data_IF_134882546214
#
_entry.id   IF_134882546214
#
_cell.length_a   1.000
_cell.length_b   1.000
_cell.length_c   1.000
_cell.angle_alpha   90.00
_cell.angle_beta   90.00
_cell.angle_gamma   90.00
#
_symmetry.space_group_name_H-M   'P 1'
#
loop_
_entity.id
_entity.type
_entity.pdbx_description
1 polymer ?
#
# COMPACT_ATOMS: atom_id res chain seq x y z
N UNK A 1 4.89 -18.59 -20.21
CA UNK A 1 5.31 -17.47 -20.02
C UNK A 1 5.00 -16.99 -18.53
N UNK A 2 5.91 -16.37 -17.94
CA UNK A 2 6.43 -16.79 -16.60
C UNK A 2 6.06 -15.34 -16.56
N UNK A 3 5.33 -14.69 -15.36
CA UNK A 3 4.20 -13.99 -14.82
C UNK A 3 5.24 -13.22 -13.34
N UNK A 4 6.02 -12.23 -13.79
CA UNK A 4 6.47 -11.38 -12.79
C UNK A 4 6.31 -10.19 -12.74
N UNK A 5 5.02 -9.45 -13.40
CA UNK A 5 4.86 -8.75 -13.90
C UNK A 5 4.30 -7.21 -12.81
N UNK A 6 3.41 -7.97 -11.96
CA UNK A 6 2.72 -7.42 -10.77
C UNK A 6 2.14 -8.52 -9.60
N UNK A 7 1.98 -7.80 -8.34
CA UNK A 7 1.67 -8.90 -7.61
C UNK A 7 0.36 -9.11 -7.23
N UNK A 8 -1.02 -9.37 -7.87
CA UNK A 8 -2.23 -9.27 -8.08
C UNK A 8 -2.42 -10.00 -9.28
N UNK A 9 -1.71 -10.66 -9.81
CA UNK A 9 -2.54 -11.50 -11.70
C UNK A 9 -2.90 -12.49 -11.27
N UNK A 10 -3.21 -12.91 -9.64
CA UNK A 10 -3.49 -14.38 -9.43
C UNK A 10 -5.22 -13.77 -8.54
N UNK A 11 -5.93 -14.64 -8.46
CA UNK A 11 -7.15 -14.67 -7.56
C UNK A 11 -7.29 -14.30 -6.30
N UNK A 12 -7.69 -14.99 -5.38
CA UNK A 12 -7.24 -15.15 -4.13
C UNK A 12 -7.06 -16.57 -3.70
N UNK A 13 -6.50 -16.36 -1.97
CA UNK A 13 -5.89 -17.78 -1.30
C UNK A 13 -7.09 -18.39 -1.65
N UNK A 14 -6.77 -20.06 -1.57
CA UNK A 14 -7.94 -21.00 -1.35
C UNK A 14 -8.84 -20.96 -0.12
N UNK A 15 -8.03 -20.67 1.05
CA UNK A 15 -8.83 -20.49 2.24
C UNK A 15 -9.85 -19.13 2.43
N UNK A 16 -9.41 -17.99 1.21
CA UNK A 16 -10.68 -17.04 1.14
C UNK A 16 -11.73 -17.56 0.55
N UNK A 17 -11.55 -17.90 -0.97
CA UNK A 17 -12.13 -18.60 -1.88
C UNK A 17 -13.35 -19.90 -1.31
N UNK A 18 -12.54 -20.97 -0.34
CA UNK A 18 -13.53 -21.73 0.52
C UNK A 18 -14.83 -21.12 1.39
N UNK A 19 -14.10 -20.25 2.22
CA UNK A 19 -14.88 -18.70 3.40
C UNK A 19 -15.97 -18.39 2.13
N UNK A 20 -15.67 -18.13 1.09
CA UNK A 20 -16.90 -17.08 0.08
C UNK A 20 -17.50 -18.51 -0.50
N UNK A 21 -16.91 -19.73 -0.85
CA UNK A 21 -18.52 -20.55 -0.60
C UNK A 21 -18.90 -21.05 0.40
N UNK A 22 -18.17 -21.20 1.14
CA UNK A 22 -19.19 -21.33 2.55
C UNK A 22 -20.03 -20.83 2.58
N UNK A 23 -19.95 -19.22 2.80
CA UNK A 23 -21.24 -18.77 3.43
C UNK A 23 -22.03 -17.94 2.41
N UNK A 24 -21.36 -18.65 0.90
CA UNK A 24 -22.22 -17.95 -0.14
C UNK A 24 -23.99 -17.74 0.13
N UNK A 25 -24.31 -18.95 0.51
CA UNK A 25 -25.81 -18.98 0.54
C UNK A 25 -26.81 -18.13 1.88
N UNK A 26 -25.66 -17.95 2.60
CA UNK A 26 -26.43 -17.38 4.22
C UNK A 26 -27.16 -16.10 4.01
N UNK A 27 -28.44 -15.65 4.08
CA UNK A 27 -28.81 -14.47 4.01
C UNK A 27 -28.49 -13.46 4.92
N UNK A 28 -28.12 -12.34 5.17
CA UNK A 28 -27.50 -11.45 5.94
C UNK A 28 -27.40 -9.93 5.53
N UNK A 29 -27.39 -9.10 6.10
CA UNK A 29 -27.76 -7.80 6.44
C UNK A 29 -26.74 -7.24 5.20
N UNK A 30 -26.98 -6.09 4.23
CA UNK A 30 -26.22 -5.24 3.54
C UNK A 30 -25.32 -4.39 4.04
N UNK A 31 -24.55 -3.85 2.64
CA UNK A 31 -23.58 -2.34 3.51
C UNK A 31 -22.66 -2.11 4.33
N UNK A 32 -22.20 -3.76 4.77
CA UNK A 32 -21.23 -3.96 5.33
C UNK A 32 -21.59 -4.56 7.20
N UNK A 33 -22.69 -4.39 6.93
CA UNK A 33 -23.32 -4.46 8.75
C UNK A 33 -23.77 -6.07 9.03
N UNK A 34 -22.56 -6.88 8.23
CA UNK A 34 -23.30 -8.15 8.99
C UNK A 34 -22.03 -9.01 9.42
N UNK A 35 -22.39 -10.08 10.72
CA UNK A 35 -21.24 -10.57 11.50
C UNK A 35 -19.85 -10.77 10.90
N UNK A 36 -19.62 -11.31 9.42
CA UNK A 36 -18.31 -11.32 9.20
C UNK A 36 -17.75 -10.02 8.72
N UNK A 37 -18.22 -8.48 8.43
CA UNK A 37 -17.42 -7.38 8.61
C UNK A 37 -17.62 -7.32 10.00
N UNK A 38 -18.34 -7.33 11.00
CA UNK A 38 -18.13 -7.13 12.25
C UNK A 38 -16.74 -7.86 12.92
N UNK A 39 -16.97 -9.36 12.68
CA UNK A 39 -15.99 -10.01 13.19
C UNK A 39 -14.60 -9.52 12.20
N UNK A 40 -14.63 -9.60 11.40
CA UNK A 40 -13.39 -9.20 10.28
C UNK A 40 -12.85 -7.36 11.02
N UNK A 41 -13.37 -7.27 11.50
CA UNK A 41 -13.22 -5.65 12.22
C UNK A 41 -12.09 -5.87 13.56
N UNK A 42 -13.09 -6.77 14.40
CA UNK A 42 -12.66 -6.93 15.39
C UNK A 42 -11.09 -7.51 15.63
N UNK A 43 -10.68 -9.03 14.18
CA UNK A 43 -10.21 -9.37 14.26
C UNK A 43 -8.71 -8.41 14.46
N UNK A 44 -8.88 -7.25 13.66
CA UNK A 44 -8.36 -5.90 12.64
C UNK A 44 -7.77 -5.39 14.18
N UNK A 45 -8.88 -5.12 14.62
CA UNK A 45 -8.41 -3.88 16.10
C UNK A 45 -7.31 -4.70 16.69
N UNK A 46 -7.96 -6.26 16.85
CA UNK A 46 -6.86 -7.04 17.83
C UNK A 46 -5.42 -7.06 17.64
N UNK A 47 -5.21 -7.26 15.94
CA UNK A 47 -4.05 -7.27 15.23
C UNK A 47 -3.07 -6.25 15.21
N UNK A 48 -3.82 -4.89 15.48
CA UNK A 48 -3.08 -3.85 15.26
C UNK A 48 -2.90 -3.13 16.87
N UNK A 49 -3.52 -3.85 18.03
CA UNK A 49 -3.38 -3.80 19.33
C UNK A 49 -4.09 -2.20 19.65
N UNK A 50 -5.28 -1.92 19.02
CA UNK A 50 -6.18 -0.92 19.22
C UNK A 50 -7.19 -0.96 19.21
N UNK A 51 -8.23 -1.21 20.29
CA UNK A 51 -9.39 -1.83 20.51
C UNK A 51 -10.58 -0.37 20.13
N UNK A 52 -10.03 1.05 20.39
CA UNK A 52 -10.81 1.76 19.88
C UNK A 52 -10.43 2.36 18.59
N UNK A 53 -10.27 1.11 18.00
CA UNK A 53 -9.93 2.19 16.44
C UNK A 53 -10.94 1.86 15.64
N UNK A 54 -11.19 2.37 14.58
CA UNK A 54 -12.77 2.12 14.19
C UNK A 54 -12.03 2.22 12.64
N UNK A 55 -12.73 0.28 11.98
CA UNK A 55 -12.30 0.07 10.82
C UNK A 55 -13.17 -0.14 9.36
N UNK A 56 -13.19 0.48 8.18
CA UNK A 56 -14.22 0.31 6.67
C UNK A 56 -13.05 -0.01 6.24
N UNK A 57 -14.18 -1.35 5.26
CA UNK A 57 -13.80 -2.35 4.53
C UNK A 57 -14.22 -1.61 3.09
N UNK A 58 -12.78 -1.22 1.92
CA UNK A 58 -13.27 -0.33 0.79
C UNK A 58 -12.63 -1.82 -0.31
N UNK A 59 -13.02 -1.46 -1.69
CA UNK A 59 -13.19 -2.55 -2.96
C UNK A 59 -11.83 -2.34 -3.24
N UNK A 60 -10.77 -1.42 -3.32
CA UNK A 60 -9.94 -1.31 -3.96
C UNK A 60 -8.84 0.09 -3.60
N UNK A 61 -7.88 0.02 -3.50
CA UNK A 61 -6.61 1.13 -3.27
C UNK A 61 -6.81 2.30 -3.76
N UNK A 62 -6.74 2.62 -4.75
CA UNK A 62 -7.24 4.03 -5.49
C UNK A 62 -8.90 4.62 -5.11
N UNK A 63 -9.50 3.61 -4.54
CA UNK A 63 -10.86 3.89 -4.08
C UNK A 63 -11.00 4.59 -2.81
N UNK A 64 -9.97 3.80 -2.01
CA UNK A 64 -9.13 4.58 -0.85
C UNK A 64 -8.93 5.49 -0.15
N UNK A 65 -8.09 5.37 -1.13
CA UNK A 65 -6.88 7.02 -0.92
C UNK A 65 -7.65 7.94 -1.55
N UNK A 66 -8.47 8.29 -2.61
CA UNK A 66 -9.81 8.86 -2.96
C UNK A 66 -10.99 8.84 -1.68
N UNK A 67 -10.88 8.52 -1.08
CA UNK A 67 -12.16 8.55 -0.08
C UNK A 67 -11.43 9.03 1.16
N UNK A 68 -10.73 8.71 2.16
CA UNK A 68 -9.86 8.78 3.02
C UNK A 68 -9.19 10.35 2.58
N UNK A 69 -8.49 10.54 1.51
CA UNK A 69 -8.28 11.94 1.69
C UNK A 69 -9.11 13.08 1.41
N UNK A 70 -9.82 12.81 0.16
CA UNK A 70 -11.11 13.59 0.03
C UNK A 70 -11.91 14.14 1.32
N UNK A 71 -12.11 12.86 2.23
CA UNK A 71 -12.56 12.77 3.47
C UNK A 71 -12.32 13.58 4.38
N UNK A 72 -11.28 13.23 4.57
CA UNK A 72 -10.24 13.94 5.54
C UNK A 72 -9.74 15.60 5.68
N UNK A 73 -9.89 16.03 4.24
CA UNK A 73 -9.27 17.55 3.80
C UNK A 73 -10.60 18.31 3.84
N UNK A 74 -9.93 19.69 3.78
CA UNK A 74 -10.97 20.74 3.84
C UNK A 74 -10.65 21.36 2.60
N UNK A 75 -11.70 21.95 1.55
CA UNK A 75 -11.76 21.90 0.33
C UNK A 75 -10.15 22.82 -0.27
N UNK A 76 -10.16 23.94 0.63
CA UNK A 76 -8.87 24.61 0.22
C UNK A 76 -7.35 23.92 0.98
N UNK A 77 -7.68 22.87 0.83
CA UNK A 77 -6.23 21.75 1.61
C UNK A 77 -5.89 20.36 0.33
N UNK A 78 -4.50 20.45 0.50
CA UNK A 78 -3.98 19.42 -0.20
C UNK A 78 -3.32 18.37 0.53
N UNK A 79 -3.10 17.55 0.04
CA UNK A 79 -2.19 16.15 0.70
C UNK A 79 -0.55 16.36 0.64
N UNK A 80 0.24 16.02 1.24
CA UNK A 80 1.73 16.21 1.17
C UNK A 80 1.79 14.62 0.72
N UNK A 81 2.80 14.45 -0.02
CA UNK A 81 3.24 12.86 -0.63
C UNK A 81 4.32 12.92 -1.42
N UNK A 82 5.37 12.12 -1.30
CA UNK A 82 6.41 12.15 -2.05
C UNK A 82 6.55 12.62 -3.60
N UNK A 83 7.25 12.87 -4.41
CA UNK A 83 6.62 12.87 -5.93
C UNK A 83 6.96 11.62 -6.32
N UNK A 84 7.08 10.57 -6.17
CA UNK A 84 6.88 9.17 -6.78
C UNK A 84 5.72 8.57 -5.96
N UNK A 85 5.37 9.27 -4.29
CA UNK A 85 4.05 8.34 -4.40
C UNK A 85 3.10 7.96 -5.05
N UNK A 86 2.51 7.50 -4.63
CA UNK A 86 0.99 6.54 -5.79
C UNK A 86 0.36 7.39 -5.64
N UNK A 87 -0.34 8.13 -4.92
CA UNK A 87 -1.15 9.42 -4.88
C UNK A 87 -0.76 10.29 -6.44
N UNK A 88 0.45 10.66 -6.28
CA UNK A 88 1.39 11.72 -7.07
C UNK A 88 1.43 10.86 -8.64
N UNK A 89 1.13 9.60 -8.88
CA UNK A 89 1.69 9.07 -10.05
C UNK A 89 1.47 7.85 -10.72
N UNK A 90 0.36 7.46 -10.05
CA UNK A 90 -0.28 6.30 -10.90
C UNK A 90 -1.69 6.26 -10.44
N UNK A 91 -2.37 6.94 -10.08
CA UNK A 91 -3.88 7.20 -9.81
C UNK A 91 -4.79 8.39 -10.69
N UNK A 92 -4.00 8.34 -11.99
CA UNK A 92 -4.54 8.84 -12.76
C UNK A 92 -5.40 11.00 -12.29
N UNK A 93 -4.57 11.20 -11.85
CA UNK A 93 -5.32 12.53 -11.05
C UNK A 93 -6.45 11.69 -10.28
N UNK A 94 -6.57 10.89 -9.38
CA UNK A 94 -8.12 10.61 -8.22
C UNK A 94 -7.76 11.42 -7.50
N UNK A 95 -6.88 12.33 -7.00
CA UNK A 95 -7.25 13.18 -5.58
C UNK A 95 -7.45 14.41 -5.85
N UNK A 96 -6.77 14.98 -7.46
CA UNK A 96 -6.86 16.30 -8.21
C UNK A 96 -8.64 16.43 -8.95
N UNK A 97 -9.27 14.87 -9.00
CA UNK A 97 -10.26 14.94 -9.31
C UNK A 97 -11.11 15.11 -8.14
N UNK A 98 -11.09 14.78 -6.84
CA UNK A 98 -11.85 15.49 -5.44
C UNK A 98 -11.86 16.55 -5.48
N UNK A 99 -10.62 17.59 -6.09
CA UNK A 99 -10.77 19.05 -5.64
C UNK A 99 -9.67 19.10 -4.97
N UNK A 100 -8.54 18.51 -4.80
CA UNK A 100 -7.86 18.39 -3.63
C UNK A 100 -6.33 18.49 -4.44
N UNK A 101 -4.81 19.02 -4.20
CA UNK A 101 -4.05 19.54 -4.88
C UNK A 101 -3.00 18.08 -4.05
N UNK A 102 -2.32 17.99 -4.94
CA UNK A 102 -1.02 17.05 -4.15
C UNK A 102 0.16 17.74 -4.16
N UNK A 103 0.80 18.12 -2.99
CA UNK A 103 1.53 19.15 -2.68
C UNK A 103 2.95 17.91 -2.78
N UNK A 104 3.70 17.86 -3.73
CA UNK A 104 5.05 16.74 -3.43
C UNK A 104 6.10 17.31 -2.73
N UNK A 105 6.93 16.63 -2.07
CA UNK A 105 8.09 16.56 -1.18
C UNK A 105 9.26 15.68 -2.28
N UNK A 106 10.77 16.66 -2.32
CA UNK A 106 11.64 15.65 -2.63
C UNK A 106 11.56 14.35 -1.75
N UNK A 107 12.28 13.38 -2.43
CA UNK A 107 12.07 12.05 -1.69
C UNK A 107 13.40 11.41 -2.24
N UNK A 108 13.94 10.50 -1.33
CA UNK A 108 15.22 9.51 -1.39
C UNK A 108 14.66 7.78 -1.17
N UNK A 109 14.80 7.43 -2.26
CA UNK A 109 14.25 5.80 -2.61
C UNK A 109 12.78 5.66 -2.35
N UNK A 110 12.17 6.04 -2.40
CA UNK A 110 10.25 6.72 -2.22
C UNK A 110 10.12 7.20 -1.38
N UNK A 111 11.04 7.21 -0.12
CA UNK A 111 10.66 7.91 0.81
C UNK A 111 10.86 9.49 1.54
N UNK A 112 10.32 10.04 1.69
CA UNK A 112 10.21 11.44 2.36
C UNK A 112 10.74 11.53 3.86
N UNK A 113 11.47 12.58 4.41
CA UNK A 113 11.21 12.68 5.54
C UNK A 113 11.25 13.63 6.21
N UNK A 114 11.47 14.06 7.69
CA UNK A 114 10.78 14.57 9.03
C UNK A 114 11.27 16.19 8.37
N UNK A 115 12.53 16.27 8.19
CA UNK A 115 12.68 17.92 7.87
C UNK A 115 12.41 18.61 6.51
N UNK A 116 12.48 17.78 5.71
CA UNK A 116 11.69 18.01 4.61
C UNK A 116 10.27 18.52 4.41
N UNK A 117 9.60 17.69 5.50
CA UNK A 117 8.15 17.82 5.70
C UNK A 117 8.02 19.36 6.63
N UNK A 118 8.82 19.42 7.98
CA UNK A 118 8.99 20.61 8.56
C UNK A 118 9.45 21.46 8.49
N UNK A 119 10.27 22.10 6.54
CA UNK A 119 10.46 22.96 6.40
C UNK A 119 9.61 23.35 5.37
N UNK A 120 8.67 22.50 4.47
CA UNK A 120 7.38 22.77 4.06
C UNK A 120 6.47 23.90 4.78
N UNK A 121 5.88 22.89 5.73
CA UNK A 121 4.78 23.48 6.30
C UNK A 121 5.70 24.57 7.39
N UNK A 122 7.21 24.83 7.53
CA UNK A 122 7.72 26.09 8.01
C UNK A 122 7.61 27.43 6.96
N UNK A 123 7.77 26.68 5.94
CA UNK A 123 7.94 27.60 4.84
C UNK A 123 6.85 28.22 4.33
N UNK A 124 5.85 27.05 4.22
CA UNK A 124 4.09 27.66 4.31
C UNK A 124 3.50 28.87 4.90
N UNK A 125 3.53 28.83 6.60
CA UNK A 125 3.01 29.82 7.32
C UNK A 125 4.41 30.64 7.64
N UNK A 126 5.35 30.79 7.24
CA UNK A 126 6.18 31.93 6.95
C UNK A 126 5.86 32.97 6.15
N UNK A 127 5.21 32.27 5.28
CA UNK A 127 5.12 33.29 3.60
C UNK A 127 3.85 34.16 4.36
N UNK A 128 3.94 35.44 4.51
CA UNK A 128 2.55 36.82 4.87
C UNK A 128 1.76 35.92 3.73
N UNK A 129 1.88 35.68 2.78
CA UNK A 129 0.63 35.50 1.42
C UNK A 129 0.27 33.92 1.97
N UNK A 130 0.85 32.95 2.49
CA UNK A 130 0.18 31.40 2.61
C UNK A 130 -1.57 31.60 2.69
N UNK A 131 -2.18 32.58 3.01
CA UNK A 131 -3.92 32.43 2.50
C UNK A 131 -4.12 32.43 1.05
N UNK A 132 -3.20 32.64 0.44
CA UNK A 132 -3.59 32.77 -1.23
C UNK A 132 -2.56 31.20 -1.80
N UNK A 133 -2.57 30.56 -0.83
CA UNK A 133 -1.87 29.05 -1.01
C UNK A 133 -2.93 27.99 -0.79
N UNK A 134 -2.46 26.28 -1.77
CA UNK A 134 -3.04 25.39 -1.05
C UNK A 134 -2.61 25.27 0.25
N UNK A 135 -3.11 24.92 1.42
CA UNK A 135 -3.25 24.72 2.95
C UNK A 135 -2.36 22.77 2.58
N UNK A 136 -1.16 22.78 3.41
CA UNK A 136 -1.01 21.00 3.62
C UNK A 136 -1.97 20.95 4.82
N UNK A 137 -2.70 20.18 4.06
CA UNK A 137 -4.00 19.43 5.23
C UNK A 137 -3.62 18.22 5.57
N UNK A 138 -2.95 16.78 4.83
CA UNK A 138 -2.56 15.66 5.27
C UNK A 138 -1.44 15.04 4.56
N UNK A 139 -0.94 14.09 5.29
CA UNK A 139 0.81 14.21 5.00
C UNK A 139 0.31 12.03 4.58
N UNK A 140 0.89 11.77 3.62
CA UNK A 140 0.38 10.67 2.85
C UNK A 140 2.01 9.74 2.72
N UNK A 141 1.92 8.19 3.02
CA UNK A 141 3.40 7.78 2.69
C UNK A 141 2.71 7.00 2.59
N UNK A 142 3.66 5.53 1.90
CA UNK A 142 3.22 4.44 1.37
C UNK A 142 4.11 3.75 1.90
N UNK A 143 3.86 2.31 2.65
CA UNK A 143 4.55 1.48 3.47
C UNK A 143 4.15 0.00 3.04
N UNK A 144 5.40 -1.13 2.49
CA UNK A 144 6.94 -0.37 1.80
C UNK A 144 5.88 0.81 0.59
N UNK A 145 7.18 1.70 0.14
CA UNK A 145 7.17 2.78 -0.61
C UNK A 145 6.84 1.95 -2.13
N UNK A 146 6.39 2.78 -3.33
CA UNK A 146 6.74 2.19 -4.36
C UNK A 146 8.14 1.63 -4.99
N UNK A 147 8.95 1.85 -4.20
CA UNK A 147 9.94 1.66 -4.62
C UNK A 147 10.63 0.10 -3.94
N UNK A 148 9.57 -0.26 -2.85
CA UNK A 148 9.68 -1.20 -2.14
C UNK A 148 10.74 -1.71 -0.51
N UNK A 149 11.26 0.27 -0.54
CA UNK A 149 11.86 0.04 0.85
C UNK A 149 10.72 0.32 2.03
N UNK A 150 11.19 0.01 3.21
CA UNK A 150 10.59 0.40 4.11
C UNK A 150 11.34 1.52 4.98
N UNK A 151 10.32 2.20 5.82
CA UNK A 151 10.81 3.59 6.53
C UNK A 151 10.80 2.24 7.72
N UNK A 152 11.76 2.95 8.37
CA UNK A 152 12.66 2.16 9.62
C UNK A 152 11.54 3.16 11.11
N UNK A 153 10.77 2.44 12.08
CA UNK A 153 10.13 2.83 12.88
C UNK A 153 10.86 4.37 13.63
N UNK A 154 12.26 4.42 13.31
CA UNK A 154 13.04 6.39 13.92
C UNK A 154 12.24 7.13 12.64
N UNK A 155 12.27 6.74 11.36
CA UNK A 155 11.88 7.52 10.11
C UNK A 155 10.01 7.88 10.84
N UNK A 156 9.66 6.85 10.84
CA UNK A 156 8.25 6.58 11.09
C UNK A 156 7.79 7.58 12.28
N UNK A 157 8.53 7.52 13.23
CA UNK A 157 8.54 8.21 14.38
C UNK A 157 8.69 9.81 14.36
N UNK A 158 10.06 10.25 13.65
CA UNK A 158 9.89 11.83 13.25
C UNK A 158 9.21 11.92 12.61
N UNK A 159 8.41 11.26 11.56
CA UNK A 159 7.54 12.14 10.37
C UNK A 159 6.73 12.22 11.61
N UNK A 160 5.55 11.34 12.18
CA UNK A 160 4.63 11.31 12.92
C UNK A 160 4.62 12.63 14.15
N UNK A 161 5.94 12.88 14.55
CA UNK A 161 6.29 13.52 15.48
C UNK A 161 6.33 15.26 15.31
N UNK A 162 6.36 15.33 13.49
CA UNK A 162 6.53 16.63 12.51
C UNK A 162 4.68 16.69 12.74
N UNK A 163 4.16 15.97 12.17
CA UNK A 163 2.54 15.72 11.62
C UNK A 163 1.74 16.09 12.85
N UNK A 164 2.10 15.45 14.36
CA UNK A 164 1.54 16.28 15.83
C UNK A 164 1.96 17.62 16.17
N UNK A 165 3.15 18.47 15.87
CA UNK A 165 3.47 19.30 15.89
C UNK A 165 2.59 20.36 15.11
N UNK A 166 2.35 19.89 13.80
CA UNK A 166 1.47 20.81 13.02
C UNK A 166 0.30 20.12 13.00
N UNK A 167 0.00 19.46 13.65
CA UNK A 167 -1.49 18.62 13.47
C UNK A 167 -2.36 18.87 12.08
N UNK A 168 -1.20 17.75 11.53
CA UNK A 168 -1.50 17.26 9.61
C UNK A 168 -1.88 15.64 10.33
N UNK A 169 -2.85 15.28 9.87
CA UNK A 169 -2.90 13.75 10.42
C UNK A 169 -1.93 12.79 9.33
N UNK A 170 -1.44 11.83 9.85
CA UNK A 170 -0.64 11.11 8.96
C UNK A 170 -1.73 9.64 8.47
N UNK A 171 -1.36 9.87 7.15
CA UNK A 171 -1.90 8.90 6.17
C UNK A 171 -1.16 7.85 5.82
N UNK A 172 -1.05 6.53 6.16
CA UNK A 172 0.08 5.18 5.28
C UNK A 172 -0.65 4.28 4.87
N UNK A 173 -0.32 4.58 3.10
CA UNK A 173 -0.96 3.40 2.55
C UNK A 173 -0.19 2.27 2.63
N UNK A 174 -1.23 1.06 2.90
CA UNK A 174 -0.53 -0.23 3.07
C UNK A 174 -1.13 -1.10 2.21
N UNK A 175 -1.23 -0.68 0.60
CA UNK A 175 -1.41 -1.61 -0.37
C UNK A 175 -0.85 -2.88 -0.83
N UNK A 176 0.59 -2.72 0.04
CA UNK A 176 1.31 -4.16 0.03
C UNK A 176 2.10 -4.33 1.82
N UNK A 177 1.54 -3.45 2.60
CA UNK A 177 1.42 -3.56 3.89
C UNK A 177 2.09 -5.15 4.55
N UNK A 178 1.61 -6.58 3.84
CA UNK A 178 2.06 -7.54 4.46
C UNK A 178 3.58 -7.56 3.90
N UNK A 179 4.17 -7.12 2.96
CA UNK A 179 5.13 -7.49 2.22
C UNK A 179 6.12 -7.14 3.65
N UNK A 180 5.80 -5.66 3.99
CA UNK A 180 6.63 -4.54 5.01
C UNK A 180 6.45 -5.42 6.37
N UNK A 181 5.77 -6.25 6.70
CA UNK A 181 5.63 -6.48 7.87
C UNK A 181 6.11 -7.86 8.62
N UNK A 182 6.38 -8.85 7.19
CA UNK A 182 7.15 -10.05 7.18
C UNK A 182 8.58 -9.80 6.15
N UNK A 183 8.81 -8.91 5.95
CA UNK A 183 10.74 -9.02 5.17
C UNK A 183 11.73 -8.91 6.46
N UNK A 184 12.63 -9.06 6.67
CA UNK A 184 13.74 -9.22 7.10
C UNK A 184 14.24 -8.43 7.90
N UNK A 185 13.80 -6.75 7.05
CA UNK A 185 14.46 -5.84 7.39
C UNK A 185 14.00 -5.12 8.16
N UNK A 186 12.44 -5.46 8.47
CA UNK A 186 11.87 -4.41 9.26
C UNK A 186 11.97 -4.25 10.87
N UNK A 187 11.94 -3.04 11.10
CA UNK A 187 11.71 -2.83 12.55
C UNK A 187 10.26 -2.38 12.84
N UNK A 188 8.94 -2.28 12.17
CA UNK A 188 7.78 -1.99 12.40
C UNK A 188 7.04 -2.75 12.57
N UNK A 189 6.24 -2.99 13.57
CA UNK A 189 4.96 -4.15 13.95
C UNK A 189 3.56 -3.08 13.40
N UNK A 190 2.45 -3.74 13.39
CA UNK A 190 1.20 -3.13 12.92
C UNK A 190 1.00 -2.05 13.88
N UNK A 191 1.16 -2.98 15.39
CA UNK A 191 0.82 -2.11 16.54
C UNK A 191 1.54 -0.53 16.70
N UNK A 192 2.71 -0.90 15.89
CA UNK A 192 3.62 0.52 15.67
C UNK A 192 3.31 1.60 15.06
N UNK A 193 2.25 1.36 13.67
CA UNK A 193 1.52 1.50 12.56
C UNK A 193 0.53 2.34 13.40
N UNK A 194 -0.41 1.57 14.16
CA UNK A 194 -1.36 1.90 14.71
C UNK A 194 -1.14 3.23 15.77
N UNK A 195 -0.21 3.41 16.47
CA UNK A 195 0.41 4.17 17.27
C UNK A 195 0.69 5.32 16.80
N UNK A 196 1.31 5.63 15.19
CA UNK A 196 2.48 6.70 14.88
C UNK A 196 1.70 7.25 13.42
N UNK A 197 0.38 6.31 12.86
CA UNK A 197 -0.29 6.98 11.52
C UNK A 197 -1.97 7.47 12.52
N UNK A 198 -2.63 8.22 12.23
CA UNK A 198 -4.18 8.53 12.48
C UNK A 198 -4.83 7.51 11.34
N UNK A 199 -4.58 7.31 10.09
CA UNK A 199 -5.31 6.71 9.57
C UNK A 199 -4.24 6.09 8.54
N UNK A 200 -4.54 4.82 8.51
CA UNK A 200 -3.81 3.24 7.30
C UNK A 200 -4.40 2.85 6.91
N UNK A 201 -4.40 1.87 5.61
CA UNK A 201 -4.99 0.54 5.37
C UNK A 201 -4.13 -0.33 5.45
N UNK A 202 -4.99 -1.73 5.37
CA UNK A 202 -4.20 -2.99 5.52
C UNK A 202 -4.58 -3.07 3.95
N UNK A 203 -3.79 -3.56 2.92
CA UNK A 203 -3.59 -3.95 1.41
C UNK A 203 -4.33 -5.66 2.17
N UNK A 204 -5.25 -5.85 0.94
CA UNK A 204 -6.26 -7.08 0.85
C UNK A 204 -5.99 -7.62 -0.56
N UNK A 205 -6.00 -6.63 -1.46
CA UNK A 205 -6.46 -7.27 -2.74
C UNK A 205 -4.58 -7.91 -3.60
N UNK A 206 -3.41 -7.79 -2.76
CA UNK A 206 -2.04 -7.64 -3.09
C UNK A 206 -1.44 -8.89 -2.11
N UNK A 207 -2.46 -9.35 -1.42
CA UNK A 207 -2.60 -10.39 0.08
C UNK A 207 -3.04 -11.34 0.22
N UNK A 208 -3.75 -11.83 -0.79
CA UNK A 208 -4.78 -12.81 -1.18
C UNK A 208 -5.71 -12.92 -1.37
N UNK A 209 -6.67 -11.63 -1.29
CA UNK A 209 -8.14 -11.32 -1.51
C UNK A 209 -8.58 -11.29 -2.78
N UNK A 210 -9.53 -11.61 -3.40
CA UNK A 210 -10.08 -10.73 -4.80
C UNK A 210 -10.09 -9.97 -5.22
N UNK A 211 -10.27 -9.08 -3.64
CA UNK A 211 -10.59 -7.41 -3.41
C UNK A 211 -10.80 -6.81 -2.36
N UNK A 212 -9.96 -5.28 -2.02
CA UNK A 212 -10.70 -5.33 -0.42
C UNK A 212 -9.17 -4.62 -0.11
N UNK A 213 -9.62 -3.29 0.93
CA UNK A 213 -8.76 -2.88 1.50
C UNK A 213 -8.94 -2.44 2.86
N UNK A 214 -8.64 -2.53 4.44
CA UNK A 214 -8.98 -2.48 5.53
C UNK A 214 -8.20 -1.24 5.74
N UNK A 215 -9.27 -0.07 5.85
CA UNK A 215 -9.16 1.16 6.44
C UNK A 215 -9.52 1.22 7.86
N UNK A 216 -7.95 1.92 8.83
CA UNK A 216 -7.99 1.85 9.86
C UNK A 216 -7.78 3.15 10.77
N UNK A 217 -8.74 3.43 11.12
CA UNK A 217 -8.36 5.27 11.97
C UNK A 217 -8.33 4.73 13.31
N UNK A 218 -7.77 5.58 13.85
CA UNK A 218 -6.68 5.22 15.68
C UNK A 218 -7.48 6.78 16.03
N UNK A 219 -7.32 6.99 16.91
CA UNK A 219 -7.26 8.16 18.32
C UNK A 219 -8.58 8.89 17.77
N UNK A 220 -9.39 8.44 17.49
CA UNK A 220 -10.84 9.08 17.38
C UNK A 220 -10.65 9.66 15.67
N UNK A 221 -9.99 9.67 14.94
CA UNK A 221 -9.08 10.34 13.94
C UNK A 221 -10.55 10.26 12.62
N UNK A 222 -11.04 9.30 12.58
CA UNK A 222 -12.44 8.85 11.71
C UNK A 222 -13.21 10.24 11.32
N UNK A 223 -12.97 10.98 10.45
CA UNK A 223 -14.09 11.76 9.92
C UNK A 223 -15.46 11.87 9.93
N UNK A 224 -16.31 12.98 10.45
CA UNK A 224 -18.09 12.99 11.01
C UNK A 224 -18.57 12.36 9.37
N UNK A 225 -19.59 11.54 9.64
CA UNK A 225 -19.84 11.17 7.88
C UNK A 225 -19.71 10.25 7.15
N UNK A 226 -18.02 9.75 7.26
CA UNK A 226 -17.69 8.92 6.43
C UNK A 226 -18.39 7.73 5.76
N UNK A 227 -18.88 7.15 6.29
CA UNK A 227 -19.91 6.44 5.60
C UNK A 227 -20.62 6.86 4.08
N UNK A 228 -20.93 8.32 4.36
CA UNK A 228 -21.82 9.06 3.77
C UNK A 228 -21.08 9.31 2.38
N UNK A 229 -19.77 9.70 2.76
CA UNK A 229 -18.40 10.16 1.67
C UNK A 229 -18.28 8.60 0.76
N UNK A 230 -18.45 7.67 1.71
CA UNK A 230 -18.39 6.20 1.21
C UNK A 230 -19.10 6.20 0.40
N UNK A 231 -19.99 6.46 0.43
CA UNK A 231 -22.03 6.60 -0.46
C UNK A 231 -21.86 7.25 -1.59
N UNK A 232 -21.31 8.58 -1.41
CA UNK A 232 -21.03 9.29 -2.46
C UNK A 232 -20.22 8.98 -3.91
N UNK A 233 -19.19 8.51 -3.21
CA UNK A 233 -17.88 8.08 -4.21
C UNK A 233 -18.41 7.07 -4.63
N UNK A 234 -19.48 6.03 -4.60
CA UNK A 234 -20.10 4.60 -5.15
C UNK A 234 -19.23 3.52 -4.48
N UNK A 235 -18.97 4.11 -2.99
CA UNK A 235 -17.79 2.84 -2.92
C UNK A 235 -18.52 1.81 -1.65
N UNK A 236 -19.54 1.95 -1.35
CA UNK A 236 -20.47 1.35 -0.30
C UNK A 236 -21.28 -0.23 -1.30
N UNK A 237 -20.53 -0.96 -1.03
CA UNK A 237 -21.08 -2.27 -1.78
C UNK A 237 -22.47 -2.34 -0.74
N UNK A 238 -23.64 -2.94 -1.75
CA UNK A 238 -24.98 -3.47 -1.50
C UNK A 238 -24.42 -4.95 -0.15
N UNK A 239 -23.79 -5.80 -1.25
CA UNK A 239 -23.01 -6.91 -0.29
C UNK A 239 -22.04 -7.07 -0.21
N UNK A 240 -21.84 -5.48 0.77
CA UNK A 240 -20.27 -5.75 2.13
C UNK A 240 -19.88 -6.80 2.65
N UNK A 241 -20.68 -7.83 2.87
CA UNK A 241 -19.77 -9.02 2.97
C UNK A 241 -18.85 -9.87 2.15
N UNK A 242 -19.03 -9.27 0.69
CA UNK A 242 -18.05 -9.28 0.13
C UNK A 242 -16.66 -9.50 0.56
N UNK A 243 -16.24 -8.18 1.17
CA UNK A 243 -15.06 -7.52 1.80
C UNK A 243 -15.00 -8.20 2.86
N UNK A 244 -15.92 -8.38 3.78
CA UNK A 244 -15.99 -8.81 5.17
C UNK A 244 -15.60 -10.10 5.91
N UNK A 245 -16.10 -11.32 4.31
CA UNK A 245 -15.70 -12.44 4.47
C UNK A 245 -14.27 -12.94 4.23
N UNK A 246 -13.58 -12.01 3.23
CA UNK A 246 -12.33 -12.43 3.14
C UNK A 246 -11.28 -11.81 4.17
N UNK A 247 -11.66 -10.39 4.74
CA UNK A 247 -10.46 -10.11 5.78
C UNK A 247 -11.22 -11.26 7.40
N UNK A 248 -11.82 -11.81 7.42
CA UNK A 248 -12.25 -12.37 8.32
C UNK A 248 -11.38 -13.88 7.95
N UNK A 249 -11.30 -14.39 6.75
CA UNK A 249 -10.63 -15.35 6.82
C UNK A 249 -8.89 -14.71 6.57
N UNK A 250 -8.78 -13.99 6.13
CA UNK A 250 -7.17 -13.56 6.19
C UNK A 250 -6.69 -13.09 7.55
N UNK A 251 -7.82 -13.04 8.47
CA UNK A 251 -7.36 -12.61 9.53
C UNK A 251 -7.70 -13.43 10.90
N UNK A 252 -7.70 -14.76 10.15
CA UNK A 252 -8.21 -16.15 10.77
C UNK A 252 -6.91 -16.95 10.75
N UNK A 253 -6.33 -17.53 12.30
CA UNK A 253 -5.13 -18.23 12.01
C UNK A 253 -4.02 -17.73 11.46
N UNK A 254 -3.24 -16.61 11.53
CA UNK A 254 -2.57 -15.52 11.16
C UNK A 254 -2.17 -15.85 9.53
N UNK A 255 -3.08 -16.39 8.72
CA UNK A 255 -3.00 -16.43 7.50
C UNK A 255 -2.62 -14.87 6.83
N UNK A 256 -2.82 -14.13 7.42
CA UNK A 256 -2.52 -12.74 6.66
C UNK A 256 -1.41 -12.60 6.26
N UNK A 257 0.04 -13.14 7.60
CA UNK A 257 0.85 -12.82 7.58
C UNK A 257 1.92 -14.46 7.15
N UNK A 258 0.97 -15.41 7.08
CA UNK A 258 1.95 -16.61 6.36
C UNK A 258 1.94 -16.33 5.04
N UNK A 259 0.91 -15.59 4.08
CA UNK A 259 0.81 -15.89 2.75
C UNK A 259 1.98 -15.18 2.35
N UNK A 260 1.96 -13.98 3.08
CA UNK A 260 3.03 -12.92 2.68
C UNK A 260 4.81 -13.70 2.92
N UNK A 261 5.18 -14.24 3.68
CA UNK A 261 6.42 -14.87 3.35
C UNK A 261 6.74 -15.43 2.36
N UNK A 262 5.62 -16.05 1.36
CA UNK A 262 5.94 -16.90 0.19
C UNK A 262 6.48 -15.68 -0.89
N UNK A 263 6.22 -14.68 -0.75
CA UNK A 263 6.54 -13.26 -2.15
C UNK A 263 7.84 -12.83 -1.13
N UNK A 264 8.49 -12.61 0.03
CA UNK A 264 9.69 -11.79 0.25
C UNK A 264 10.64 -13.52 0.43
N UNK A 265 10.19 -14.69 0.72
CA UNK A 265 11.38 -15.87 -0.05
C UNK A 265 11.51 -16.03 -1.11
N UNK A 266 10.75 -15.92 -2.00
CA UNK A 266 10.72 -15.95 -3.34
C UNK A 266 10.97 -14.96 -3.71
N UNK A 267 11.05 -13.52 -3.35
CA UNK A 267 11.95 -12.34 -4.04
C UNK A 267 13.42 -12.41 -3.39
N UNK A 268 14.10 -13.03 -2.16
CA UNK A 268 15.23 -13.34 -1.77
C UNK A 268 15.88 -14.07 -2.79
N UNK A 269 15.18 -14.84 -3.21
CA UNK A 269 16.06 -16.29 -4.21
C UNK A 269 16.31 -15.38 -5.50
N UNK A 270 15.08 -14.64 -5.61
CA UNK A 270 15.28 -13.89 -7.05
C UNK A 270 16.94 -12.92 -7.21
N UNK A 271 16.43 -12.26 -5.79
CA UNK A 271 17.33 -11.05 -5.45
C UNK A 271 18.78 -11.75 -5.27
N UNK A 272 19.49 -13.20 -4.56
CA UNK A 272 20.30 -13.58 -4.59
C UNK A 272 21.22 -14.08 -6.10
N UNK A 273 20.20 -14.96 -6.90
CA UNK A 273 20.46 -15.03 -7.93
C UNK A 273 20.76 -14.03 -9.03
N UNK A 274 20.20 -12.82 -8.61
CA UNK A 274 20.55 -11.66 -9.83
C UNK A 274 21.78 -11.30 -9.48
N UNK A 275 22.01 -11.41 -8.33
CA UNK A 275 23.49 -10.82 -7.76
C UNK A 275 24.61 -11.53 -7.96
N UNK A 276 24.23 -13.14 -8.22
CA UNK A 276 25.11 -13.91 -8.42
C UNK A 276 25.69 -13.87 -9.66
N UNK A 277 24.88 -13.34 -11.07
CA UNK A 277 24.81 -12.73 -12.18
C UNK A 277 25.47 -12.10 -12.67
N UNK A 278 25.78 -10.81 -11.57
CA UNK A 278 26.33 -9.32 -11.85
C UNK A 278 25.58 -8.42 -12.12
N UNK A 279 23.75 -9.05 -11.99
CA UNK A 279 23.05 -7.62 -12.42
C UNK A 279 22.86 -6.75 -11.56
N UNK A 280 23.02 -5.26 -11.82
CA UNK A 280 22.84 -3.73 -11.32
C UNK A 280 21.59 -3.66 -10.83
N UNK A 281 21.21 -3.37 -9.32
CA UNK A 281 20.08 -3.08 -8.85
C UNK A 281 20.23 -1.36 -9.16
N UNK A 282 18.97 -1.14 -9.39
CA UNK A 282 18.72 0.26 -9.35
C UNK A 282 18.17 0.58 -8.13
N UNK A 283 17.54 0.04 -6.96
CA UNK A 283 17.45 0.37 -5.72
C UNK A 283 17.45 -1.36 -5.14
N UNK A 284 18.14 -1.25 -3.57
CA UNK A 284 18.37 -2.66 -3.22
C UNK A 284 16.97 -2.67 -2.13
N UNK A 285 15.90 -3.03 -2.80
CA UNK A 285 14.55 -3.53 -2.38
C UNK A 285 14.48 -4.56 -1.46
N UNK A 286 14.00 -4.40 -0.01
CA UNK A 286 13.75 -5.79 0.54
C UNK A 286 12.53 -6.79 0.88
N UNK A 287 11.80 -6.18 0.10
CA UNK A 287 10.44 -6.21 -0.22
C UNK A 287 10.46 -7.96 -1.53
N UNK A 288 8.64 -7.67 -1.83
CA UNK A 288 8.39 -8.55 -3.51
C UNK A 288 8.96 -7.57 -4.39
N UNK A 289 8.97 -6.89 -4.51
CA UNK A 289 9.30 -5.96 -5.81
C UNK A 289 11.07 -5.79 -5.84
N UNK A 290 11.57 -6.00 -7.42
CA UNK A 290 13.45 -5.90 -7.60
C UNK A 290 13.30 -5.32 -8.85
N UNK A 291 13.98 -4.17 -8.35
CA UNK A 291 13.90 -3.07 -9.43
C UNK A 291 15.99 -3.41 -10.02
N UNK A 292 16.01 -3.79 -11.38
CA UNK A 292 17.01 -4.31 -11.91
C UNK A 292 17.19 -3.65 -12.96
N UNK A 293 18.62 -3.29 -13.37
CA UNK A 293 18.75 -2.21 -14.79
C UNK A 293 19.38 -3.40 -15.88
N UNK A 294 18.40 -3.69 -16.83
CA UNK A 294 18.78 -4.74 -17.96
C UNK A 294 19.36 -3.78 -19.44
N UNK A 295 19.68 -4.79 -20.08
CA UNK A 295 20.42 -4.27 -21.71
C UNK A 295 19.36 -4.27 -22.01
N UNK A 296 18.68 -3.04 -22.97
CA UNK A 296 17.41 -3.09 -24.22
C UNK A 296 17.57 -4.60 -24.97
N UNK A 297 18.41 -4.87 -25.41
CA UNK A 297 18.79 -5.91 -26.13
C UNK A 297 17.85 -7.15 -25.39
N UNK A 298 18.69 -7.65 -24.29
CA UNK A 298 18.09 -8.87 -23.42
C UNK A 298 17.16 -8.65 -22.38
N UNK A 299 16.56 -6.92 -22.47
CA UNK A 299 15.07 -7.02 -22.19
C UNK A 299 14.23 -7.51 -22.84
N UNK A 300 14.45 -7.30 -24.65
CA UNK A 300 13.46 -7.60 -25.43
C UNK A 300 13.37 -9.29 -26.03
N UNK A 301 14.32 -9.52 -25.59
CA UNK A 301 14.58 -11.31 -25.34
C UNK A 301 14.02 -11.68 -24.26
N UNK A 302 13.87 -11.76 -23.19
CA UNK A 302 13.18 -11.77 -22.34
C UNK A 302 11.90 -11.32 -22.12
N UNK A 303 11.17 -11.01 -22.55
CA UNK A 303 9.85 -10.20 -22.83
C UNK A 303 9.30 -11.82 -23.94
N UNK A 304 9.51 -12.20 -24.58
CA UNK A 304 9.33 -13.49 -25.23
C UNK A 304 8.80 -14.63 -24.18
N UNK A 305 9.33 -14.71 -22.76
CA UNK A 305 9.28 -16.05 -22.12
C UNK A 305 8.43 -15.62 -20.69
N UNK A 306 9.28 -13.90 -20.33
CA UNK A 306 8.50 -13.22 -18.93
C UNK A 306 8.17 -12.23 -19.20
N UNK A 307 6.72 -12.25 -18.35
CA UNK A 307 6.16 -10.77 -18.24
C UNK A 307 6.50 -9.87 -17.07
N UNK A 308 6.93 -8.64 -17.44
CA UNK A 308 7.51 -7.66 -16.00
C UNK A 308 7.41 -6.26 -17.07
N UNK A 309 7.25 -5.84 -15.48
CA UNK A 309 7.16 -4.42 -15.84
C UNK A 309 8.24 -3.36 -16.50
N UNK A 310 8.14 -2.39 -17.00
CA UNK A 310 9.06 -1.32 -17.21
C UNK A 310 8.67 -0.43 -16.15
N UNK A 311 9.90 0.36 -16.06
CA UNK A 311 10.08 1.00 -14.68
C UNK A 311 10.14 2.38 -15.37
N UNK A 312 11.34 2.72 -15.44
CA UNK A 312 12.22 3.54 -16.12
C UNK A 312 13.56 3.17 -17.21
N UNK A 313 13.45 4.34 -17.98
CA UNK A 313 14.34 4.71 -18.76
C UNK A 313 15.76 4.96 -18.39
N UNK A 314 17.23 4.06 -18.30
CA UNK A 314 18.09 4.34 -17.52
C UNK A 314 18.50 5.25 -18.11
N UNK A 315 19.11 5.12 -19.57
CA UNK A 315 19.95 5.60 -20.41
C UNK A 315 19.44 4.89 -21.82
N UNK A 316 20.40 5.05 -22.89
CA UNK A 316 20.07 4.83 -24.52
C UNK A 316 20.08 3.61 -24.72
N UNK A 317 20.60 2.56 -23.89
CA UNK A 317 20.90 1.29 -23.75
C UNK A 317 20.36 0.29 -22.87
N UNK A 318 20.16 0.89 -21.56
CA UNK A 318 19.65 0.47 -20.92
C UNK A 318 17.94 0.59 -19.99
N UNK A 319 17.40 -0.27 -19.66
CA UNK A 319 16.02 0.09 -18.76
C UNK A 319 16.30 -0.53 -17.49
N UNK A 320 15.60 -0.01 -16.77
CA UNK A 320 14.90 -0.47 -15.32
C UNK A 320 13.73 -1.20 -15.43
N UNK A 321 13.50 -2.29 -14.66
CA UNK A 321 12.53 -3.49 -15.13
C UNK A 321 11.99 -3.77 -13.21
N UNK A 322 10.83 -3.79 -13.54
CA UNK A 322 10.47 -4.26 -11.98
C UNK A 322 10.20 -6.26 -12.29
N UNK A 323 10.79 -6.83 -11.17
CA UNK A 323 10.25 -8.23 -11.18
C UNK A 323 9.50 -8.04 -9.87
N UNK A 324 8.24 -8.46 -9.68
CA UNK A 324 7.36 -8.10 -8.73
C UNK A 324 7.14 -10.29 -8.23
N UNK A 325 7.53 -10.39 -7.16
CA UNK A 325 6.71 -11.61 -6.60
C UNK A 325 5.46 -11.75 -5.92
N UNK A 326 4.67 -12.48 -5.44
CA UNK A 326 3.78 -12.58 -5.26
C UNK A 326 3.04 -13.54 -3.81
N UNK A 327 2.04 -13.65 -2.88
CA UNK A 327 1.98 -14.36 -2.45
C UNK A 327 1.65 -16.21 -2.79
N UNK A 328 1.18 -16.21 -4.43
CA UNK A 328 1.43 -17.27 -4.97
C UNK A 328 2.42 -17.61 -6.01
N UNK A 329 3.58 -16.66 -5.67
CA UNK A 329 4.54 -17.06 -6.55
C UNK A 329 5.11 -18.35 -6.61
N UNK A 330 5.37 -19.24 -7.50
CA UNK A 330 6.05 -20.64 -7.30
C UNK A 330 7.60 -20.38 -7.14
N UNK A 331 8.30 -21.30 -6.51
CA UNK A 331 9.66 -21.25 -6.56
C UNK A 331 10.58 -21.57 -7.68
N UNK A 332 9.77 -22.96 -8.55
CA UNK A 332 10.06 -23.18 -10.03
C UNK A 332 9.85 -21.84 -10.57
N UNK A 333 9.56 -20.80 -10.53
CA UNK A 333 8.71 -19.77 -11.57
C UNK A 333 9.85 -19.04 -11.76
N UNK A 334 10.63 -18.77 -10.22
CA UNK A 334 11.44 -17.62 -10.27
C UNK A 334 13.01 -18.66 -10.13
N UNK A 335 13.59 -19.95 -10.35
CA UNK A 335 14.45 -20.51 -10.75
C UNK A 335 14.54 -20.73 -11.75
N UNK A 336 13.33 -20.64 -13.14
CA UNK A 336 13.13 -20.41 -14.47
C UNK A 336 13.32 -19.27 -14.30
N UNK A 337 13.07 -18.38 -14.41
CA UNK A 337 13.51 -16.83 -14.51
C UNK A 337 14.73 -16.34 -14.25
N UNK A 338 15.67 -17.16 -13.22
CA UNK A 338 17.10 -17.24 -13.55
C UNK A 338 17.34 -17.71 -14.40
N UNK A 339 17.09 -18.93 -15.16
CA UNK A 339 17.87 -19.62 -15.68
C UNK A 339 17.89 -18.96 -16.96
N UNK A 340 17.02 -18.15 -17.76
CA UNK A 340 16.75 -16.76 -18.70
C UNK A 340 17.56 -16.17 -18.70
N UNK A 341 17.95 -15.36 -17.70
CA UNK A 341 18.73 -14.06 -17.11
C UNK A 341 20.50 -14.50 -17.13
#
# INVERSE_FOLDING_TARGET
>A
MLYFLNDYSEGAHEKVLQHLIDTNMEQLPGYGTDHYCEEAKEKIKKACGCEDAEVFLLAGGTQTNQIVIDTMLQPYEGVVAAQTGHVSTHEAGAIEFTGHKVLTLPEKNGKINAADLKNLVETFYGDENHEHMVFPGLVYISHPTEYGTLYTKKELTEISAVCREYKLPLFMDGARLIYGLVGKETDVTLQDIAKLCDVFYIGGTKAGALCGEAVVFTGNSMPKHFLTRVKQHGALLAKGRLTGVQFDALFTDDLYLEIGKNAIETAAVLKAGLKEKGYTFYIDSPTNQQFVVLENRKMEELKKDVQFSFWEKKDDTHTVVRFATSWATRMEDVEKLLSLL
#
